data_IF_416338965940
#
_entry.id   IF_416338965940
#
_cell.length_a   1.000
_cell.length_b   1.000
_cell.length_c   1.000
_cell.angle_alpha   90.00
_cell.angle_beta   90.00
_cell.angle_gamma   90.00
#
_symmetry.space_group_name_H-M   'P 1'
#
loop_
_entity.id
_entity.type
_entity.pdbx_description
1 polymer ?
#
# COMPACT_ATOMS: atom_id res chain seq x y z
N UNK A 1 -24.14 -3.67 -29.91
CA UNK A 1 -24.34 -3.20 -28.61
C UNK A 1 -25.03 -3.22 -27.90
N UNK A 2 -25.56 -3.51 -26.36
CA UNK A 2 -26.70 -3.61 -25.63
C UNK A 2 -27.78 -2.27 -25.40
N UNK A 3 -28.60 -2.15 -25.23
CA UNK A 3 -29.26 -1.46 -25.10
C UNK A 3 -30.86 -1.71 -24.51
N UNK A 4 -30.45 -0.70 -23.32
CA UNK A 4 -31.52 -0.92 -22.33
C UNK A 4 -32.34 0.77 -21.88
N UNK A 5 -33.26 0.61 -21.54
CA UNK A 5 -34.19 1.87 -21.06
C UNK A 5 -33.93 2.05 -19.73
N UNK A 6 -34.05 3.30 -19.16
CA UNK A 6 -33.58 3.70 -17.89
C UNK A 6 -34.56 5.18 -17.82
N UNK A 7 -35.12 4.61 -16.60
CA UNK A 7 -35.80 5.86 -16.03
C UNK A 7 -35.07 6.87 -15.43
N UNK A 8 -34.69 8.26 -15.63
CA UNK A 8 -34.38 8.99 -15.00
C UNK A 8 -32.90 9.04 -16.11
N UNK A 9 -31.75 10.61 -15.41
CA UNK A 9 -31.02 10.69 -16.64
C UNK A 9 -29.95 9.95 -16.46
N UNK A 10 -29.30 9.67 -17.68
CA UNK A 10 -28.08 8.96 -18.07
C UNK A 10 -26.63 9.66 -17.73
N UNK A 11 -25.74 8.99 -16.95
CA UNK A 11 -24.53 10.09 -16.93
C UNK A 11 -24.54 10.23 -15.46
N UNK A 12 -25.23 10.00 -14.48
CA UNK A 12 -25.37 10.55 -13.04
C UNK A 12 -23.97 11.53 -12.50
N UNK A 13 -22.45 10.83 -12.64
CA UNK A 13 -21.25 10.96 -13.00
C UNK A 13 -20.88 12.73 -12.94
N UNK A 14 -21.55 13.34 -13.58
CA UNK A 14 -21.76 14.89 -13.75
C UNK A 14 -22.65 15.71 -12.77
N UNK A 15 -22.63 14.85 -11.82
CA UNK A 15 -23.82 15.40 -10.73
C UNK A 15 -22.08 16.09 -9.23
N UNK A 16 -21.57 15.23 -9.49
CA UNK A 16 -20.08 15.44 -9.32
C UNK A 16 -19.72 16.91 -9.44
N UNK A 17 -19.67 17.63 -10.45
CA UNK A 17 -19.70 18.81 -10.63
C UNK A 17 -20.47 19.91 -9.81
N UNK A 18 -21.42 19.47 -9.45
CA UNK A 18 -22.31 20.39 -8.01
C UNK A 18 -21.99 20.54 -7.37
N UNK A 19 -20.48 19.51 -6.44
CA UNK A 19 -19.54 19.84 -5.21
C UNK A 19 -18.79 21.16 -5.69
N UNK A 20 -18.31 21.43 -6.76
CA UNK A 20 -17.39 22.53 -7.41
C UNK A 20 -18.54 23.79 -7.14
N UNK A 21 -19.79 24.02 -7.61
CA UNK A 21 -20.59 25.17 -7.11
C UNK A 21 -21.28 25.36 -6.52
N UNK A 22 -21.38 24.74 -5.00
CA UNK A 22 -21.67 25.00 -3.78
C UNK A 22 -20.56 25.56 -3.33
N UNK A 23 -20.95 27.39 -2.85
CA UNK A 23 -19.72 27.72 -1.96
C UNK A 23 -20.23 27.90 -0.42
N UNK A 24 -20.97 26.46 0.08
CA UNK A 24 -21.50 26.57 1.70
C UNK A 24 -20.02 25.46 1.92
N UNK A 25 -19.34 26.15 3.50
CA UNK A 25 -18.09 25.60 3.58
C UNK A 25 -18.84 24.29 4.65
N UNK A 26 -20.13 24.72 4.93
CA UNK A 26 -20.89 23.37 6.65
C UNK A 26 -21.06 22.18 5.21
N UNK A 27 -21.03 22.50 4.13
CA UNK A 27 -22.02 21.24 3.40
C UNK A 27 -20.59 20.11 2.76
N UNK A 28 -18.95 20.94 3.34
CA UNK A 28 -18.12 20.19 2.84
C UNK A 28 -17.25 19.70 4.24
N UNK A 29 -16.44 18.50 4.09
CA UNK A 29 -15.26 18.24 4.72
C UNK A 29 -14.75 19.15 5.43
N UNK A 30 -14.44 18.93 6.79
CA UNK A 30 -13.20 19.92 7.25
C UNK A 30 -12.13 19.50 6.57
N UNK A 31 -11.18 21.35 6.17
CA UNK A 31 -10.10 21.09 5.88
C UNK A 31 -8.95 20.11 7.06
N UNK A 32 -8.21 19.43 6.12
CA UNK A 32 -7.50 19.12 6.78
C UNK A 32 -6.07 18.83 5.99
N UNK A 33 -5.31 18.73 7.21
CA UNK A 33 -3.53 19.13 6.73
C UNK A 33 -2.52 17.87 7.33
N UNK A 34 -2.62 17.35 5.80
CA UNK A 34 -1.45 15.99 6.79
C UNK A 34 -0.08 16.71 7.39
N UNK A 35 -0.23 15.19 8.41
CA UNK A 35 1.14 15.89 9.11
C UNK A 35 2.64 16.01 8.71
N UNK A 36 3.37 16.66 9.21
CA UNK A 36 5.08 16.30 8.70
C UNK A 36 5.79 15.50 9.47
N UNK A 37 6.91 14.64 9.73
CA UNK A 37 7.45 13.98 10.38
C UNK A 37 8.48 14.94 10.26
N UNK A 38 8.81 15.34 11.71
CA UNK A 38 9.92 16.10 12.39
C UNK A 38 10.99 15.95 12.05
N UNK A 39 11.82 16.57 11.75
CA UNK A 39 13.26 16.42 11.18
C UNK A 39 13.39 15.52 9.94
N UNK A 40 13.01 15.33 8.86
CA UNK A 40 12.84 14.45 7.87
C UNK A 40 13.00 15.34 6.70
N UNK A 41 12.82 16.96 6.55
CA UNK A 41 13.48 17.99 5.57
C UNK A 41 14.70 18.58 6.02
N UNK A 42 15.34 17.91 5.58
CA UNK A 42 17.23 18.22 5.04
C UNK A 42 17.97 17.22 4.52
N UNK A 43 19.04 17.44 3.75
CA UNK A 43 20.24 16.57 3.66
C UNK A 43 20.78 15.19 4.31
N UNK A 44 20.15 15.44 5.30
CA UNK A 44 20.42 14.10 6.52
C UNK A 44 19.43 12.69 6.49
N UNK A 45 18.67 13.07 4.93
CA UNK A 45 17.67 11.39 5.17
C UNK A 45 18.16 9.80 5.26
N UNK A 46 19.28 10.12 4.38
CA UNK A 46 19.96 8.69 4.61
C UNK A 46 21.03 8.78 6.17
N UNK A 47 21.37 9.56 6.78
CA UNK A 47 21.58 9.47 8.42
C UNK A 47 20.98 9.02 9.21
N UNK A 48 19.23 9.59 8.73
CA UNK A 48 18.65 9.26 9.77
C UNK A 48 18.15 7.57 9.48
N UNK A 49 18.01 6.78 7.99
CA UNK A 49 17.48 5.87 7.82
C UNK A 49 18.54 4.82 7.75
N UNK A 50 19.75 5.18 7.79
CA UNK A 50 20.65 4.44 8.63
C UNK A 50 20.60 3.83 9.92
N UNK A 51 19.46 5.10 10.74
CA UNK A 51 19.37 4.58 12.22
C UNK A 51 17.98 3.89 12.47
N UNK A 52 17.37 4.21 11.93
CA UNK A 52 15.91 3.75 12.24
C UNK A 52 14.76 3.89 10.60
N UNK A 53 14.29 2.72 10.67
CA UNK A 53 13.30 2.80 9.46
C UNK A 53 12.11 4.10 9.77
N UNK A 54 11.84 4.61 8.33
CA UNK A 54 10.62 5.64 9.00
C UNK A 54 9.69 4.83 7.97
N UNK A 55 8.27 4.93 8.54
CA UNK A 55 7.29 5.06 8.33
C UNK A 55 5.93 5.91 8.22
N UNK A 56 5.26 6.27 7.16
CA UNK A 56 4.11 7.06 6.64
C UNK A 56 2.79 6.39 6.33
N UNK A 57 1.90 6.85 7.28
CA UNK A 57 0.76 6.82 6.55
C UNK A 57 -0.31 7.81 5.98
N UNK A 58 -0.34 7.72 4.45
CA UNK A 58 -1.16 8.48 4.05
C UNK A 58 -2.61 8.11 4.16
N UNK A 59 -3.74 9.35 3.66
CA UNK A 59 -3.09 10.51 3.39
C UNK A 59 -2.61 11.56 4.87
N UNK A 60 -2.91 10.93 6.17
CA UNK A 60 -2.33 11.74 7.15
C UNK A 60 -1.61 11.94 7.65
N UNK A 61 0.01 11.67 6.76
CA UNK A 61 1.39 12.22 6.91
C UNK A 61 1.38 12.52 5.50
N UNK A 62 1.84 13.55 5.29
CA UNK A 62 2.71 14.11 3.97
C UNK A 62 3.46 13.22 3.37
N UNK A 63 3.24 12.80 1.80
CA UNK A 63 4.04 12.55 1.24
C UNK A 63 5.16 13.15 0.54
N UNK A 64 5.50 13.85 1.23
CA UNK A 64 6.78 14.74 1.44
C UNK A 64 8.41 14.35 1.33
N UNK A 65 8.39 13.55 2.21
CA UNK A 65 9.44 12.39 2.73
C UNK A 65 9.85 12.15 1.51
N UNK A 66 8.84 11.14 1.22
CA UNK A 66 9.82 10.28 -0.13
C UNK A 66 9.86 11.13 -1.26
N UNK A 67 9.18 12.61 -1.79
CA UNK A 67 10.17 13.13 -3.07
C UNK A 67 11.23 13.99 -2.44
N UNK A 68 11.43 14.22 -0.96
CA UNK A 68 12.84 14.57 -0.22
C UNK A 68 14.12 13.45 -0.65
N UNK A 69 13.51 12.40 -0.08
CA UNK A 69 14.40 10.78 -0.05
C UNK A 69 14.72 10.75 -1.97
N UNK A 70 13.85 11.01 -2.86
CA UNK A 70 14.18 10.87 -4.39
C UNK A 70 15.32 12.65 -4.66
N UNK A 71 14.85 13.56 -4.43
CA UNK A 71 15.95 14.80 -4.69
C UNK A 71 16.78 15.29 -3.74
N UNK A 72 16.80 14.51 -2.83
CA UNK A 72 18.32 14.17 -1.88
C UNK A 72 19.02 13.16 -2.76
N UNK A 73 18.82 12.23 -2.83
CA UNK A 73 19.56 11.20 -3.67
C UNK A 73 19.60 11.61 -5.34
N UNK A 74 18.89 12.62 -6.21
CA UNK A 74 19.32 13.00 -7.38
C UNK A 74 20.72 14.11 -7.12
N UNK A 75 20.94 14.76 -6.06
CA UNK A 75 21.85 15.41 -5.83
C UNK A 75 23.06 15.34 -5.22
N UNK A 76 22.74 14.20 -4.42
CA UNK A 76 24.14 13.46 -3.79
C UNK A 76 25.28 12.94 -4.45
N UNK A 77 26.40 13.57 -4.89
CA UNK A 77 27.00 12.47 -5.23
C UNK A 77 27.25 11.67 -5.43
N UNK A 78 27.43 10.84 -3.97
CA UNK A 78 27.77 9.48 -3.23
C UNK A 78 27.03 8.29 -4.45
N UNK A 79 25.94 8.93 -4.47
CA UNK A 79 24.75 8.31 -5.05
C UNK A 79 24.67 7.55 -6.66
N UNK A 80 25.16 6.42 -6.94
CA UNK A 80 25.80 5.95 -7.76
C UNK A 80 24.41 5.66 -8.79
N UNK A 81 23.21 5.45 -8.63
CA UNK A 81 22.18 4.44 -8.93
C UNK A 81 20.51 4.98 -8.47
N UNK A 82 20.06 5.18 -8.98
CA UNK A 82 18.06 5.33 -9.12
C UNK A 82 17.45 4.69 -9.46
N UNK A 83 16.92 3.58 -8.85
CA UNK A 83 16.12 2.64 -9.78
C UNK A 83 14.06 2.88 -9.20
N UNK A 84 13.44 2.99 -9.76
CA UNK A 84 11.93 3.39 -9.56
C UNK A 84 10.97 3.13 -10.38
N UNK A 85 9.52 2.61 -9.89
CA UNK A 85 8.60 2.13 -10.48
C UNK A 85 7.68 3.56 -10.61
N UNK A 86 7.00 3.56 -11.85
CA UNK A 86 6.11 4.76 -12.13
C UNK A 86 5.09 4.07 -12.45
N UNK A 87 3.96 4.00 -11.83
CA UNK A 87 1.96 4.17 -12.41
C UNK A 87 1.69 4.87 -12.62
N UNK A 88 1.12 5.36 -14.53
CA UNK A 88 0.09 6.01 -14.28
C UNK A 88 0.74 7.65 -14.26
N UNK A 89 0.22 8.15 -15.26
CA UNK A 89 0.28 10.23 -15.70
C UNK A 89 -0.05 10.87 -14.60
N UNK A 90 0.41 10.79 -13.11
CA UNK A 90 0.38 12.06 -12.77
C UNK A 90 1.25 11.52 -11.62
N UNK A 91 2.60 11.52 -11.83
CA UNK A 91 3.59 11.60 -10.82
C UNK A 91 3.76 13.76 -10.29
N UNK A 92 4.10 13.51 -9.67
CA UNK A 92 4.10 14.83 -9.13
C UNK A 92 5.70 15.40 -10.08
N UNK A 93 5.84 16.31 -10.77
CA UNK A 93 6.71 17.08 -11.44
C UNK A 93 8.01 16.43 -11.11
N UNK A 94 7.98 17.38 -9.97
CA UNK A 94 9.37 17.38 -9.05
C UNK A 94 10.22 15.98 -8.70
N UNK A 95 9.40 15.04 -8.53
CA UNK A 95 9.63 13.54 -8.67
C UNK A 95 10.54 13.15 -10.43
N UNK A 96 9.68 13.79 -11.52
CA UNK A 96 9.97 13.42 -12.42
C UNK A 96 11.23 14.30 -12.59
N UNK A 97 11.94 15.19 -12.70
CA UNK A 97 12.78 16.51 -12.71
C UNK A 97 13.63 15.91 -12.00
N UNK A 98 13.47 15.47 -10.92
CA UNK A 98 14.72 15.06 -9.92
C UNK A 98 15.60 13.55 -10.72
N UNK A 99 14.74 12.97 -11.46
CA UNK A 99 14.85 11.55 -11.70
C UNK A 99 16.08 12.07 -13.14
N UNK A 100 15.30 13.36 -13.96
CA UNK A 100 16.13 13.67 -15.00
C UNK A 100 17.17 14.11 -14.33
N UNK A 101 17.28 14.95 -13.23
CA UNK A 101 18.52 15.60 -13.08
C UNK A 101 19.49 14.82 -12.58
N UNK A 102 19.09 13.68 -11.86
CA UNK A 102 20.43 12.10 -11.24
C UNK A 102 20.52 11.98 -12.74
N UNK A 103 20.06 11.66 -13.74
CA UNK A 103 20.14 10.78 -15.00
C UNK A 103 21.92 12.36 -15.87
N UNK A 104 21.12 13.63 -16.21
CA UNK A 104 21.88 14.54 -16.48
C UNK A 104 23.40 14.26 -15.68
N UNK A 105 23.31 14.42 -14.22
CA UNK A 105 24.54 13.80 -13.15
C UNK A 105 25.32 13.17 -13.07
N UNK A 106 24.79 11.87 -14.22
CA UNK A 106 25.81 10.96 -14.59
C UNK A 106 25.47 9.74 -13.88
N UNK A 107 24.42 9.63 -12.94
CA UNK A 107 23.66 8.73 -12.22
C UNK A 107 23.09 7.19 -13.05
N UNK A 108 23.08 5.90 -13.05
CA UNK A 108 22.52 5.14 -13.07
C UNK A 108 20.82 5.27 -12.75
N UNK A 109 19.99 5.82 -14.08
CA UNK A 109 18.88 5.76 -13.59
C UNK A 109 17.84 5.06 -14.51
N UNK A 110 17.42 3.99 -13.42
CA UNK A 110 16.14 3.22 -14.38
C UNK A 110 14.61 2.94 -13.37
N UNK A 111 13.63 3.26 -14.91
CA UNK A 111 12.52 3.50 -14.55
C UNK A 111 11.60 2.66 -14.82
N UNK A 112 10.79 2.08 -14.31
CA UNK A 112 9.90 0.98 -14.88
C UNK A 112 8.84 1.65 -15.31
N UNK A 113 8.13 1.76 -16.55
CA UNK A 113 7.00 2.49 -16.75
C UNK A 113 5.67 1.46 -17.28
N UNK A 114 4.64 1.48 -16.93
CA UNK A 114 3.48 0.55 -17.10
C UNK A 114 2.73 1.31 -18.34
N UNK A 115 2.91 0.97 -19.40
CA UNK A 115 2.46 1.51 -20.57
C UNK A 115 1.05 0.94 -20.66
N UNK A 116 -0.13 -0.11 -20.12
CA UNK A 116 -1.62 -1.04 -20.34
C UNK A 116 -2.36 -0.09 -19.43
N UNK A 117 -1.63 1.00 -18.73
CA UNK A 117 -3.35 1.86 -17.90
C UNK A 117 -3.70 2.61 -19.05
N UNK A 118 -5.28 1.69 -19.05
CA UNK A 118 -5.69 2.61 -20.08
C UNK A 118 -6.22 4.06 -19.90
N UNK A 119 -6.64 4.53 -20.43
CA UNK A 119 -7.02 6.19 -20.57
C UNK A 119 -5.52 7.07 -19.98
N UNK A 120 -4.21 6.43 -19.76
CA UNK A 120 -2.90 7.41 -19.57
C UNK A 120 -1.75 6.96 -20.63
N UNK A 121 -1.85 6.76 -21.38
CA UNK A 121 -1.10 6.07 -22.45
C UNK A 121 -0.14 7.44 -23.10
N UNK A 122 -0.61 8.01 -23.60
CA UNK A 122 -0.28 9.63 -24.25
C UNK A 122 0.92 10.49 -22.79
N UNK A 123 0.73 10.80 -21.87
CA UNK A 123 1.23 11.32 -20.94
C UNK A 123 2.74 10.60 -20.63
N UNK A 124 2.26 9.30 -20.29
CA UNK A 124 3.20 8.27 -19.97
C UNK A 124 4.27 8.58 -20.82
N UNK A 125 4.08 8.20 -22.49
CA UNK A 125 4.75 8.65 -23.45
C UNK A 125 5.66 9.30 -23.26
N UNK A 126 5.07 10.93 -23.25
CA UNK A 126 6.04 12.19 -23.28
C UNK A 126 6.94 12.02 -22.07
N UNK A 127 6.37 11.28 -20.87
CA UNK A 127 7.91 11.07 -19.46
C UNK A 127 8.63 10.20 -20.23
N UNK A 128 8.41 9.21 -20.76
CA UNK A 128 8.90 7.71 -20.96
C UNK A 128 10.46 9.04 -21.39
N UNK A 129 9.93 9.50 -22.42
CA UNK A 129 10.79 10.05 -23.45
C UNK A 129 11.18 11.08 -22.87
N UNK A 130 10.81 11.86 -22.68
CA UNK A 130 11.99 12.75 -21.79
C UNK A 130 13.11 12.28 -20.90
N UNK A 131 12.34 11.30 -19.67
CA UNK A 131 13.54 10.54 -19.19
C UNK A 131 14.65 10.03 -20.04
N UNK A 132 14.42 9.30 -21.25
CA UNK A 132 15.22 8.91 -22.13
C UNK A 132 16.72 9.56 -22.56
N UNK A 133 15.65 10.99 -23.08
CA UNK A 133 16.46 12.48 -23.54
C UNK A 133 17.53 12.49 -22.06
N UNK A 134 16.96 12.42 -21.39
CA UNK A 134 17.93 13.25 -20.36
C UNK A 134 19.16 11.80 -19.79
N UNK A 135 19.24 10.61 -20.88
CA UNK A 135 19.71 9.69 -19.96
C UNK A 135 19.62 8.63 -19.27
N UNK A 136 18.20 8.64 -18.69
CA UNK A 136 17.38 7.49 -18.07
C UNK A 136 17.11 6.43 -18.54
N UNK A 137 17.72 5.08 -18.56
CA UNK A 137 16.93 3.85 -18.73
C UNK A 137 15.48 3.58 -18.56
N UNK A 138 14.94 3.75 -19.28
CA UNK A 138 13.20 3.35 -19.24
C UNK A 138 13.07 1.92 -20.00
N UNK A 139 12.54 1.67 -19.02
CA UNK A 139 11.71 -0.44 -19.55
C UNK A 139 10.28 -0.41 -19.56
N UNK A 140 9.60 -0.80 -19.87
CA UNK A 140 8.11 -0.90 -20.59
C UNK A 140 7.73 -2.50 -19.72
N UNK A 141 8.03 -2.73 -18.80
CA UNK A 141 7.58 -3.99 -17.96
C UNK A 141 8.13 -5.20 -18.76
N UNK A 142 7.57 -5.99 -17.98
CA UNK A 142 7.47 -7.21 -18.86
C UNK A 142 6.49 -7.83 -19.58
N UNK A 143 6.51 -8.46 -20.74
CA UNK A 143 4.86 -8.62 -21.50
C UNK A 143 4.67 -9.66 -20.87
N UNK A 144 3.07 -9.00 -20.88
CA UNK A 144 1.78 -10.00 -20.27
C UNK A 144 1.81 -9.81 -19.02
N UNK A 145 2.62 -8.87 -18.36
CA UNK A 145 2.44 -8.58 -16.88
C UNK A 145 2.38 -7.20 -16.58
N UNK A 146 1.56 -7.04 -15.54
CA UNK A 146 1.53 -5.54 -15.00
C UNK A 146 2.03 -5.48 -13.86
N UNK A 147 3.43 -4.28 -14.08
CA UNK A 147 3.99 -3.62 -12.63
C UNK A 147 3.27 -2.82 -11.65
N UNK A 148 2.58 -3.28 -11.04
CA UNK A 148 1.56 -2.91 -9.74
C UNK A 148 2.55 -2.98 -8.18
N UNK A 149 3.88 -3.36 -8.21
CA UNK A 149 4.60 -3.08 -6.85
C UNK A 149 5.20 -0.96 -6.68
N UNK A 150 5.15 -0.58 -5.67
CA UNK A 150 5.65 0.23 -5.73
C UNK A 150 6.72 1.04 -4.99
N UNK A 151 7.57 0.91 -5.66
CA UNK A 151 9.04 0.60 -4.87
C UNK A 151 9.87 2.33 -5.56
N UNK A 152 11.14 2.29 -4.73
CA UNK A 152 11.82 3.01 -5.10
C UNK A 152 13.45 2.54 -4.51
N UNK A 153 14.61 2.93 -5.36
CA UNK A 153 15.42 2.18 -4.48
C UNK A 153 17.09 3.32 -4.81
N UNK A 154 17.61 3.35 -4.35
CA UNK A 154 18.84 4.06 -3.85
C UNK A 154 20.24 3.57 -3.58
N UNK A 155 21.21 3.45 -4.52
CA UNK A 155 22.08 2.67 -4.20
C UNK A 155 23.31 3.84 -4.27
N UNK A 156 23.71 4.25 -2.97
CA UNK A 156 24.75 4.81 -2.34
C UNK A 156 26.02 4.53 -1.95
N UNK A 157 27.39 5.08 -2.70
CA UNK A 157 28.62 4.96 -2.20
C UNK A 157 28.86 5.23 -0.56
N UNK A 158 28.45 4.20 0.52
CA UNK A 158 29.42 4.86 1.89
C UNK A 158 31.24 4.37 2.36
N UNK A 159 31.44 4.07 3.24
CA UNK A 159 32.21 3.82 3.50
C UNK A 159 32.52 2.42 3.91
N UNK A 160 31.84 1.52 3.91
CA UNK A 160 31.90 0.40 4.30
C UNK A 160 31.31 -0.58 2.88
N UNK A 161 31.19 0.30 1.91
CA UNK A 161 30.73 -0.21 0.43
C UNK A 161 29.52 0.96 -0.23
N UNK A 162 28.47 -0.50 -0.61
CA UNK A 162 27.62 -0.44 -1.35
C UNK A 162 26.13 -0.29 -0.79
N UNK A 163 25.35 1.08 -0.14
CA UNK A 163 24.16 0.46 0.52
C UNK A 163 23.17 0.98 0.09
N UNK A 164 21.87 0.07 0.07
CA UNK A 164 20.79 0.22 -0.60
C UNK A 164 19.71 0.87 0.49
N UNK A 165 19.07 1.76 -0.06
CA UNK A 165 17.90 2.74 0.49
C UNK A 165 17.15 2.11 -0.41
N UNK A 166 15.71 2.09 0.46
CA UNK A 166 14.53 1.47 -0.66
C UNK A 166 12.82 2.45 -0.08
N UNK A 167 12.44 2.65 -0.63
CA UNK A 167 10.85 2.76 -0.75
C UNK A 167 10.08 2.05 -0.93
N UNK A 168 9.59 1.57 -0.03
CA UNK A 168 8.35 0.20 -0.61
C UNK A 168 6.88 0.92 0.33
N UNK A 169 6.20 0.56 -1.17
CA UNK A 169 4.63 1.24 -0.87
C UNK A 169 3.61 0.42 -1.19
N UNK A 170 2.20 0.60 -0.57
CA UNK A 170 1.24 -0.20 -0.84
C UNK A 170 -0.01 0.79 -1.62
N UNK A 171 0.75 1.82 -1.62
CA UNK A 171 -0.16 2.92 -2.80
C UNK A 171 0.57 3.53 -3.98
N UNK A 172 0.76 4.48 -4.71
CA UNK A 172 0.85 4.87 -6.21
C UNK A 172 1.58 6.27 -5.49
N UNK A 173 2.43 6.47 -6.37
CA UNK A 173 3.36 8.81 -5.91
C UNK A 173 2.66 9.00 -6.71
N UNK A 174 1.34 8.97 -7.16
CA UNK A 174 0.55 9.96 -7.25
C UNK A 174 -0.18 10.85 -6.18
N UNK A 175 0.24 12.52 -6.61
CA UNK A 175 -0.42 13.48 -5.37
C UNK A 175 -1.28 13.01 -5.01
N UNK A 176 -2.73 13.42 -6.32
CA UNK A 176 -3.92 13.44 -6.23
C UNK A 176 -4.27 12.10 -5.19
N UNK A 177 -4.04 10.89 -5.57
CA UNK A 177 -4.16 9.84 -4.41
C UNK A 177 -3.84 10.09 -3.44
N UNK A 178 -2.42 9.79 -3.16
CA UNK A 178 -2.25 10.16 -2.11
C UNK A 178 -2.88 11.17 -0.52
N UNK A 179 -3.32 12.19 -1.51
CA UNK A 179 -4.39 12.73 -0.74
C UNK A 179 -5.90 12.13 -0.17
N UNK A 180 -6.34 11.54 -1.30
CA UNK A 180 -7.08 10.36 -1.22
C UNK A 180 -7.27 8.95 -0.81
N UNK A 181 -6.34 8.32 -0.84
CA UNK A 181 -6.04 6.96 -0.44
C UNK A 181 -5.33 7.01 0.71
N UNK A 182 -6.03 5.56 1.56
CA UNK A 182 -5.03 5.40 3.19
C UNK A 182 -3.96 4.47 2.29
N UNK A 183 -2.94 4.85 2.78
CA UNK A 183 -2.05 3.73 2.49
C UNK A 183 -0.16 4.04 2.97
N UNK A 184 0.35 2.77 3.59
CA UNK A 184 1.22 2.98 4.07
C UNK A 184 2.84 3.10 2.86
N UNK A 185 3.70 3.98 3.40
CA UNK A 185 4.96 4.48 2.91
C UNK A 185 6.18 3.55 3.89
N UNK A 186 7.27 2.84 3.41
CA UNK A 186 8.02 2.66 4.18
C UNK A 186 9.51 3.32 3.40
N UNK A 187 10.33 3.63 4.39
CA UNK A 187 11.45 4.02 3.56
C UNK A 187 12.85 2.97 5.40
N UNK A 188 13.67 2.52 4.41
CA UNK A 188 14.59 1.51 5.36
C UNK A 188 16.06 1.44 4.63
N UNK A 189 16.98 1.71 4.97
CA UNK A 189 18.31 1.18 5.36
C UNK A 189 18.63 -0.18 5.20
N UNK A 190 17.76 -0.91 5.39
CA UNK A 190 18.34 -2.64 5.85
C UNK A 190 18.52 -2.94 4.57
N UNK A 191 19.96 -3.95 4.68
CA UNK A 191 20.36 -3.85 2.92
C UNK A 191 19.97 -4.88 2.45
N UNK A 192 19.46 -6.18 3.44
CA UNK A 192 18.51 -7.56 2.70
C UNK A 192 17.10 -7.16 2.45
N UNK A 193 16.33 -6.18 2.65
CA UNK A 193 15.64 -5.30 1.80
C UNK A 193 16.16 -4.86 0.88
N UNK A 194 16.87 -4.46 0.61
CA UNK A 194 17.62 -3.38 -0.44
C UNK A 194 17.86 -4.45 -1.38
N UNK A 195 18.54 -5.29 -0.87
CA UNK A 195 18.87 -6.30 -2.12
C UNK A 195 18.19 -6.75 -2.58
N UNK A 196 17.07 -7.22 -2.11
CA UNK A 196 15.80 -8.00 -2.65
C UNK A 196 14.89 -7.23 -3.57
N UNK A 197 14.71 -5.68 -3.36
CA UNK A 197 14.71 -4.75 -4.14
C UNK A 197 15.31 -4.33 -5.51
N UNK A 198 16.24 -5.15 -4.96
CA UNK A 198 17.08 -4.91 -6.37
C UNK A 198 16.83 -5.92 -6.91
N UNK A 199 16.90 -7.27 -6.71
CA UNK A 199 16.82 -8.44 -7.43
C UNK A 199 15.34 -8.04 -8.23
N UNK A 200 14.48 -7.93 -7.75
CA UNK A 200 12.93 -7.22 -7.86
C UNK A 200 13.06 -6.46 -9.00
N UNK A 201 14.24 -5.16 -9.42
CA UNK A 201 14.00 -4.55 -10.41
C UNK A 201 15.27 -5.10 -11.51
N UNK A 202 16.20 -5.58 -11.19
CA UNK A 202 16.40 -6.87 -12.47
C UNK A 202 15.86 -7.66 -12.98
N UNK A 203 14.92 -7.99 -12.30
CA UNK A 203 13.70 -9.38 -12.94
C UNK A 203 12.83 -8.39 -13.60
N UNK A 204 12.40 -6.87 -13.11
CA UNK A 204 11.80 -6.05 -13.93
C UNK A 204 12.46 -5.89 -15.15
N UNK A 205 13.72 -5.88 -15.55
CA UNK A 205 14.46 -5.54 -16.92
C UNK A 205 15.17 -6.69 -17.40
N UNK A 206 14.96 -7.51 -17.04
CA UNK A 206 15.55 -8.42 -17.19
C UNK A 206 14.19 -9.99 -17.69
N UNK A 207 14.66 -10.81 -18.43
CA UNK A 207 13.81 -12.13 -19.03
C UNK A 207 14.20 -13.11 -17.70
N UNK A 208 15.23 -12.91 -17.29
CA UNK A 208 15.42 -14.09 -16.33
C UNK A 208 14.30 -14.17 -14.94
N UNK A 209 14.44 -15.50 -14.24
CA UNK A 209 13.60 -15.93 -13.20
C UNK A 209 14.52 -15.09 -11.87
N UNK A 210 13.45 -14.60 -10.93
CA UNK A 210 14.27 -13.68 -9.81
C UNK A 210 14.54 -14.97 -8.98
N UNK A 211 16.07 -14.53 -8.75
CA UNK A 211 16.86 -15.64 -7.49
C UNK A 211 15.83 -15.51 -6.12
N UNK A 212 15.93 -16.52 -5.20
CA UNK A 212 15.17 -16.39 -3.94
C UNK A 212 15.61 -14.87 -3.21
N UNK A 213 14.63 -14.02 -3.20
CA UNK A 213 14.38 -13.28 -2.16
C UNK A 213 14.13 -13.68 -0.25
N UNK A 214 14.82 -13.02 0.29
CA UNK A 214 15.12 -13.37 1.77
C UNK A 214 13.61 -12.80 3.05
N UNK A 215 13.19 -11.50 2.25
CA UNK A 215 12.41 -11.05 2.90
C UNK A 215 11.16 -10.89 2.11
N UNK A 216 11.27 -10.03 0.84
CA UNK A 216 10.01 -9.31 -0.15
C UNK A 216 9.74 -10.89 -0.56
N UNK A 217 8.29 -10.99 -0.70
CA UNK A 217 6.95 -11.61 -1.32
C UNK A 217 6.77 -11.06 -2.59
N UNK A 218 7.16 -12.13 -3.75
CA UNK A 218 6.49 -11.33 -4.90
C UNK A 218 5.89 -12.03 -5.94
N UNK A 219 4.94 -11.91 -6.19
CA UNK A 219 4.26 -12.24 -7.41
C UNK A 219 4.67 -12.18 -8.68
N UNK A 220 4.17 -12.90 -9.91
CA UNK A 220 3.66 -14.03 -9.49
C UNK A 220 4.22 -15.64 -8.78
N UNK A 221 5.23 -15.36 -8.19
CA UNK A 221 6.36 -16.37 -8.08
C UNK A 221 5.72 -17.12 -6.62
N UNK A 222 6.19 -16.27 -5.36
CA UNK A 222 5.94 -16.76 -3.90
C UNK A 222 5.07 -15.92 -3.41
N UNK A 223 4.43 -14.71 -3.60
CA UNK A 223 3.40 -14.41 -3.01
C UNK A 223 2.09 -15.09 -2.60
N UNK A 224 1.34 -15.53 -3.20
CA UNK A 224 0.44 -16.42 -2.82
C UNK A 224 0.73 -17.92 -2.31
N UNK A 225 1.77 -18.33 -2.67
CA UNK A 225 2.34 -19.58 -1.97
C UNK A 225 2.88 -19.21 -0.52
N UNK A 226 3.36 -18.16 -0.19
CA UNK A 226 4.24 -17.21 1.16
C UNK A 226 2.31 -17.04 1.95
N UNK A 227 1.33 -16.42 1.33
CA UNK A 227 0.33 -15.95 2.13
C UNK A 227 -0.10 -17.58 2.35
N UNK A 228 -0.80 -18.51 1.82
CA UNK A 228 -0.98 -19.83 2.13
C UNK A 228 -0.09 -20.23 3.06
N UNK A 229 1.05 -20.36 3.24
CA UNK A 229 2.05 -20.65 4.21
C UNK A 229 1.49 -20.22 5.33
N UNK A 230 1.94 -18.82 5.58
CA UNK A 230 1.47 -18.01 6.87
C UNK A 230 -0.24 -18.65 7.62
N UNK A 231 -0.69 -18.71 6.46
CA UNK A 231 -2.45 -18.87 7.20
C UNK A 231 -2.38 -20.33 7.73
N UNK A 232 -1.62 -21.57 6.90
CA UNK A 232 -1.27 -22.80 7.43
C UNK A 232 -0.48 -22.87 8.77
N UNK A 233 0.48 -21.83 8.74
CA UNK A 233 1.40 -21.68 9.95
C UNK A 233 0.40 -21.32 11.10
N UNK A 234 -0.26 -20.53 11.40
CA UNK A 234 -1.73 -20.38 12.04
C UNK A 234 -2.52 -21.28 12.66
N UNK A 235 -2.81 -22.10 11.17
CA UNK A 235 -4.07 -23.64 11.22
C UNK A 235 -2.91 -24.46 12.20
N UNK A 236 -1.88 -24.50 12.29
CA UNK A 236 -0.54 -25.28 12.85
C UNK A 236 -0.77 -24.96 14.13
N UNK A 237 -0.58 -24.04 14.29
CA UNK A 237 -0.07 -23.77 15.70
C UNK A 237 -1.88 -23.82 16.76
N UNK A 238 -2.60 -23.53 15.91
CA UNK A 238 -4.45 -23.54 16.54
C UNK A 238 -4.53 -24.87 16.84
N UNK A 239 -4.35 -25.62 15.99
CA UNK A 239 -4.37 -27.74 16.03
C UNK A 239 -3.29 -28.01 17.33
N UNK A 240 -2.34 -27.41 17.54
CA UNK A 240 -1.85 -27.93 18.52
C UNK A 240 -2.02 -27.18 20.29
N UNK A 241 -3.11 -26.48 20.13
CA UNK A 241 -4.36 -26.07 21.43
C UNK A 241 -3.36 -24.12 21.58
N UNK A 242 -2.48 -23.80 21.09
CA UNK A 242 -2.13 -22.66 21.12
C UNK A 242 -3.15 -21.71 20.21
N UNK A 243 -3.37 -20.56 20.89
CA UNK A 243 -3.87 -19.12 19.93
C UNK A 243 -3.73 -19.09 18.31
N UNK A 244 -4.28 -19.60 17.36
CA UNK A 244 -3.58 -19.03 15.90
C UNK A 244 -4.96 -17.57 16.20
N UNK A 245 -4.74 -16.48 14.95
CA UNK A 245 -4.87 -15.59 14.89
C UNK A 245 -4.09 -14.47 13.67
N UNK A 246 -5.01 -14.27 12.36
CA UNK A 246 -4.88 -14.22 11.49
C UNK A 246 -5.82 -12.41 11.76
N UNK A 247 -5.38 -11.19 11.38
CA UNK A 247 -5.96 -9.85 10.93
C UNK A 247 -5.21 -9.01 9.68
N UNK A 248 -6.27 -9.23 8.32
CA UNK A 248 -6.00 -8.88 7.26
C UNK A 248 -6.67 -7.99 6.74
N UNK A 249 -6.30 -6.95 6.46
CA UNK A 249 -6.99 -5.31 5.42
C UNK A 249 -6.17 -5.34 4.54
N UNK A 250 -7.13 -5.24 3.10
CA UNK A 250 -6.87 -5.04 1.49
C UNK A 250 -8.15 -4.67 0.71
N UNK A 251 -8.46 -4.40 -0.68
CA UNK A 251 -9.39 -4.05 -1.20
C UNK A 251 -10.08 -4.58 -1.82
N UNK A 252 -9.83 -6.38 -1.49
CA UNK A 252 -10.40 -7.07 -1.99
C UNK A 252 -9.83 -8.64 -2.28
N UNK A 253 -11.34 -9.67 -1.94
CA UNK A 253 -10.78 -11.01 -1.67
C UNK A 253 -11.33 -11.87 -2.57
N UNK A 254 -10.91 -12.25 -3.70
CA UNK A 254 -11.98 -13.25 -4.70
C UNK A 254 -10.75 -14.27 -4.93
N UNK A 255 -9.55 -14.69 -4.71
CA UNK A 255 -8.86 -15.95 -4.73
C UNK A 255 -9.12 -17.19 -4.20
N UNK A 256 -9.77 -18.10 -5.02
CA UNK A 256 -10.27 -19.24 -4.13
C UNK A 256 -9.19 -19.76 -3.27
N UNK A 257 -8.03 -20.13 -3.71
CA UNK A 257 -6.94 -21.10 -2.93
C UNK A 257 -6.26 -20.48 -1.92
N UNK A 258 -6.44 -19.06 -1.37
CA UNK A 258 -6.31 -18.26 -0.46
C UNK A 258 -7.82 -18.29 0.90
N UNK A 259 -8.77 -18.65 0.03
CA UNK A 259 -9.87 -18.68 0.67
C UNK A 259 -10.32 -19.88 1.26
N UNK A 260 -9.90 -21.10 0.49
CA UNK A 260 -10.07 -21.99 0.97
C UNK A 260 -8.59 -22.87 2.34
N UNK A 261 -8.01 -21.75 2.52
CA UNK A 261 -6.76 -21.50 3.60
C UNK A 261 -6.92 -21.30 4.64
N UNK A 262 -8.02 -20.12 4.13
CA UNK A 262 -8.63 -19.26 5.89
C UNK A 262 -10.28 -20.25 5.89
N UNK A 263 -10.35 -20.30 5.38
CA UNK A 263 -12.06 -21.63 5.85
C UNK A 263 -11.11 -22.64 6.47
N UNK A 264 -10.23 -23.45 6.02
CA UNK A 264 -9.46 -24.47 6.86
C UNK A 264 -9.07 -24.32 8.30
N UNK A 265 -8.04 -22.88 8.39
CA UNK A 265 -8.05 -22.18 9.39
C UNK A 265 -8.62 -22.02 10.37
N UNK A 266 -9.83 -21.24 10.09
CA UNK A 266 -11.13 -21.03 10.88
C UNK A 266 -11.37 -22.37 11.55
N UNK A 267 -11.81 -23.89 10.69
CA UNK A 267 -11.85 -25.03 11.48
C UNK A 267 -11.23 -25.28 12.26
N UNK A 268 -9.58 -24.99 12.18
CA UNK A 268 -8.50 -25.47 12.71
C UNK A 268 -8.58 -24.41 14.59
N UNK A 269 -9.74 -23.87 14.18
CA UNK A 269 -9.88 -22.85 15.65
C UNK A 269 -8.93 -20.98 15.35
N UNK A 270 -8.48 -20.93 14.26
CA UNK A 270 -7.68 -19.53 13.97
C UNK A 270 -9.04 -18.82 13.71
N UNK A 271 -8.88 -17.79 15.30
CA UNK A 271 -9.46 -16.51 15.17
C UNK A 271 -9.33 -15.16 13.76
N UNK A 272 -9.79 -15.13 12.93
CA UNK A 272 -9.91 -14.34 11.67
C UNK A 272 -10.33 -12.92 11.55
N UNK A 273 -9.87 -12.24 11.32
CA UNK A 273 -10.96 -10.89 11.26
C UNK A 273 -10.72 -10.22 10.07
N UNK A 274 -10.94 -9.66 8.49
CA UNK A 274 -10.72 -9.39 7.78
C UNK A 274 -11.20 -8.15 7.20
N UNK A 275 -10.34 -7.22 6.62
CA UNK A 275 -10.98 -5.55 6.82
C UNK A 275 -11.00 -5.85 5.21
N UNK A 276 -11.82 -5.76 4.70
CA UNK A 276 -12.26 -5.64 3.31
C UNK A 276 -13.45 -5.00 2.39
N UNK A 277 -12.56 -3.98 1.84
CA UNK A 277 -13.27 -2.63 1.16
C UNK A 277 -14.41 -2.94 0.28
N UNK A 278 -14.03 -3.31 -0.79
CA UNK A 278 -14.13 -3.69 -2.31
C UNK A 278 -14.66 -5.12 -2.40
N UNK A 279 -14.60 -6.15 -3.41
CA UNK A 279 -15.03 -7.06 -3.49
C UNK A 279 -14.49 -8.44 -2.73
N UNK A 280 -15.42 -9.10 -2.03
CA UNK A 280 -15.60 -10.08 -1.25
C UNK A 280 -16.52 -11.33 -1.45
N UNK A 281 -15.35 -12.13 -1.68
CA UNK A 281 -16.37 -13.28 -2.15
C UNK A 281 -16.97 -14.52 -1.41
N UNK A 282 -15.39 -14.61 0.00
CA UNK A 282 -15.43 -15.44 1.14
C UNK A 282 -17.01 -14.71 2.02
N UNK A 283 -17.95 -15.91 2.31
CA UNK A 283 -18.34 -16.13 3.53
C UNK A 283 -18.23 -16.38 5.11
N UNK A 284 -18.26 -15.42 5.47
CA UNK A 284 -17.75 -15.10 6.90
C UNK A 284 -18.93 -15.70 7.67
N UNK A 285 -19.08 -16.58 9.16
CA UNK A 285 -19.96 -16.87 10.11
C UNK A 285 -20.77 -17.71 9.58
N UNK A 286 -20.65 -19.19 8.58
CA UNK A 286 -21.37 -20.03 8.17
C UNK A 286 -20.71 -21.36 9.24
N UNK A 287 -21.60 -21.87 9.66
CA UNK A 287 -21.11 -23.08 10.67
C UNK A 287 -20.81 -23.98 10.15
N UNK A 288 -19.40 -24.32 10.67
CA UNK A 288 -18.62 -25.91 10.01
C UNK A 288 -17.84 -25.27 8.95
N UNK A 289 -17.53 -24.11 8.93
CA UNK A 289 -16.61 -23.65 8.08
C UNK A 289 -16.40 -22.33 8.11
N UNK A 290 -16.49 -21.20 8.51
CA UNK A 290 -16.19 -19.94 8.75
C UNK A 290 -16.34 -19.25 9.82
N UNK A 291 -17.13 -19.74 10.85
CA UNK A 291 -17.47 -19.00 12.46
C UNK A 291 -16.53 -18.60 13.13
N UNK A 292 -15.20 -18.82 13.18
CA UNK A 292 -14.39 -17.60 13.63
C UNK A 292 -13.51 -16.70 12.45
N UNK A 293 -14.48 -16.69 11.10
CA UNK A 293 -13.89 -15.30 10.44
C UNK A 293 -14.99 -14.42 10.79
N UNK A 294 -14.76 -13.36 10.69
CA UNK A 294 -15.37 -12.23 10.59
C UNK A 294 -14.78 -11.07 9.58
N UNK A 295 -15.47 -10.45 8.58
CA UNK A 295 -15.55 -9.63 7.56
C UNK A 295 -16.24 -7.88 7.56
N UNK A 296 -15.59 -7.37 7.64
CA UNK A 296 -15.88 -5.63 7.61
C UNK A 296 -15.49 -5.16 6.45
N UNK A 297 -16.41 -3.96 6.23
CA UNK A 297 -15.61 -3.00 5.03
C UNK A 297 -15.89 -1.91 5.82
N UNK A 298 -14.79 -0.61 5.75
CA UNK A 298 -14.85 1.03 5.96
C UNK A 298 -14.96 1.55 5.02
N UNK A 299 -15.98 2.94 5.15
CA UNK A 299 -16.25 3.20 3.68
C UNK A 299 -16.22 4.97 5.03
N UNK A 300 -15.46 5.31 4.62
CA UNK A 300 -15.42 7.00 4.67
C UNK A 300 -14.35 7.98 4.03
N UNK A 301 -14.41 9.12 4.45
CA UNK A 301 -13.97 10.46 3.68
C UNK A 301 -13.15 10.32 2.89
N UNK A 302 -11.81 9.10 3.31
CA UNK A 302 -10.73 8.73 2.31
C UNK A 302 -10.93 7.46 1.73
N UNK A 303 -10.48 6.65 0.70
CA UNK A 303 -10.75 5.70 0.05
C UNK A 303 -9.76 4.69 1.31
N UNK A 304 -10.17 3.80 1.75
CA UNK A 304 -8.98 2.74 2.24
C UNK A 304 -8.55 1.87 1.03
N UNK A 305 -7.29 1.96 1.04
CA UNK A 305 -6.41 1.72 -0.18
C UNK A 305 -5.25 0.36 0.19
N UNK A 306 -5.07 0.92 1.75
CA UNK A 306 -4.00 -0.06 2.25
C UNK A 306 -3.98 -1.96 2.23
N UNK A 307 -2.84 -2.69 1.94
CA UNK A 307 -2.94 -4.14 2.05
C UNK A 307 -1.66 -4.00 3.31
N UNK A 308 -2.46 -5.12 4.71
CA UNK A 308 -1.90 -5.39 5.65
C UNK A 308 -2.27 -6.65 5.62
N UNK A 309 -1.15 -7.67 5.82
CA UNK A 309 -1.30 -8.93 6.09
C UNK A 309 -0.56 -8.83 7.91
N UNK A 310 -1.01 -9.41 9.00
CA UNK A 310 -1.14 -9.88 10.55
C UNK A 310 -1.48 -11.21 10.85
N UNK A 311 -0.02 -12.10 11.17
CA UNK A 311 -0.04 -13.18 11.80
C UNK A 311 0.90 -13.11 13.07
N UNK A 312 -0.09 -13.56 14.14
CA UNK A 312 0.22 -13.77 15.46
C UNK A 312 1.59 -14.90 15.19
N UNK A 313 1.82 -15.65 14.59
CA UNK A 313 2.98 -16.29 14.42
C UNK A 313 3.64 -16.62 15.84
N UNK A 314 2.64 -17.62 16.91
CA UNK A 314 3.28 -17.57 17.98
C UNK A 314 3.67 -16.55 19.04
N UNK A 315 3.55 -15.28 18.85
CA UNK A 315 3.84 -14.79 19.66
C UNK A 315 5.46 -13.27 18.74
N UNK A 316 5.47 -13.73 17.50
CA UNK A 316 6.49 -13.42 16.70
C UNK A 316 5.59 -11.88 16.00
N UNK A 317 4.45 -12.22 16.20
CA UNK A 317 3.71 -10.91 15.39
C UNK A 317 3.91 -10.60 13.81
N UNK A 318 3.98 -11.18 12.76
CA UNK A 318 4.59 -10.40 11.92
C UNK A 318 3.45 -9.77 10.87
N UNK A 319 3.85 -8.79 10.18
CA UNK A 319 3.29 -7.93 9.62
C UNK A 319 3.90 -7.76 8.37
N UNK A 320 3.22 -7.98 7.42
CA UNK A 320 3.81 -7.47 6.09
C UNK A 320 2.66 -6.23 5.63
N UNK A 321 3.33 -5.28 4.82
CA UNK A 321 2.66 -4.42 3.91
C UNK A 321 2.22 -4.84 2.47
N UNK A 322 1.85 -4.69 1.64
CA UNK A 322 1.63 -5.31 0.31
C UNK A 322 1.39 -3.89 -0.51
N UNK A 323 1.52 -4.17 -2.08
CA UNK A 323 0.76 -3.60 -3.11
C UNK A 323 -0.37 -4.46 -3.56
N UNK A 324 -0.35 -6.09 -3.18
CA UNK A 324 -1.23 -7.00 -3.61
C UNK A 324 -3.01 -6.64 -2.68
N UNK A 325 -3.61 -7.15 -3.71
CA UNK A 325 -4.80 -7.53 -2.91
C UNK A 325 -4.99 -9.19 -3.43
N UNK A 326 -5.68 -9.72 -2.45
CA UNK A 326 -6.02 -11.44 -2.62
C UNK A 326 -7.09 -11.72 -3.43
N UNK A 327 -6.26 -11.70 -4.87
CA UNK A 327 -7.13 -12.07 -6.06
C UNK A 327 -6.25 -12.17 -7.15
N UNK A 328 -6.25 -13.13 -7.79
CA UNK A 328 -6.19 -14.23 -8.79
C UNK A 328 -4.99 -13.03 -9.97
N UNK A 329 -5.10 -12.03 -10.54
CA UNK A 329 -4.95 -11.36 -11.23
C UNK A 329 -3.64 -10.43 -10.40
N UNK A 330 -3.80 -10.42 -9.08
CA UNK A 330 -2.67 -9.76 -8.53
C UNK A 330 -1.81 -10.52 -7.84
N UNK A 331 -2.19 -11.89 -7.81
CA UNK A 331 -1.58 -13.00 -7.41
C UNK A 331 -0.51 -13.95 -8.47
N UNK A 332 -0.90 -13.80 -9.46
CA UNK A 332 -0.73 -14.66 -10.67
C UNK A 332 -0.70 -13.99 -11.84
N UNK A 333 -1.08 -12.65 -12.06
CA UNK A 333 -0.57 -12.04 -13.44
C UNK A 333 -0.07 -10.50 -13.12
N UNK A 334 0.58 -10.57 -12.00
CA UNK A 334 1.17 -8.90 -12.37
C UNK A 334 2.13 -9.16 -11.27
N UNK A 335 3.29 -8.53 -10.98
CA UNK A 335 3.85 -8.15 -10.31
C UNK A 335 3.96 -7.12 -9.09
N UNK A 336 3.87 -7.83 -8.29
CA UNK A 336 3.42 -7.25 -6.81
C UNK A 336 4.54 -7.36 -5.74
N UNK A 337 4.86 -6.78 -4.89
CA UNK A 337 5.40 -7.41 -3.00
C UNK A 337 4.35 -7.41 -2.18
N UNK A 338 4.79 -7.96 -1.14
CA UNK A 338 4.52 -7.87 0.27
C UNK A 338 5.80 -7.94 0.79
N UNK A 339 5.79 -7.01 2.10
CA UNK A 339 7.22 -7.02 2.34
C UNK A 339 7.26 -6.52 3.74
N UNK A 340 7.72 -7.05 4.77
CA UNK A 340 7.94 -7.08 6.40
C UNK A 340 8.13 -6.33 6.92
N UNK A 341 7.49 -5.84 8.12
CA UNK A 341 8.09 -4.54 9.07
C UNK A 341 8.59 -5.31 10.46
N UNK A 342 9.99 -4.62 9.98
CA UNK A 342 11.01 -6.13 10.98
C UNK A 342 10.99 -4.74 12.43
N UNK A 343 11.08 -3.79 12.05
CA UNK A 343 11.08 -3.43 13.30
C UNK A 343 10.12 -3.42 14.69
N UNK A 344 9.93 -3.80 15.66
CA UNK A 344 9.29 -3.84 16.74
C UNK A 344 8.40 -2.71 17.08
N UNK A 345 8.78 -1.53 16.75
CA UNK A 345 8.05 -0.15 17.17
C UNK A 345 7.13 -0.11 15.71
N UNK A 346 7.66 0.14 15.16
CA UNK A 346 6.75 0.30 13.67
C UNK A 346 5.97 -0.60 13.24
N UNK A 347 6.21 -2.07 13.75
CA UNK A 347 5.11 -3.56 13.58
C UNK A 347 3.95 -2.77 14.78
N UNK A 348 3.80 -2.18 15.67
CA UNK A 348 3.03 -2.22 16.61
C UNK A 348 2.35 -0.90 15.91
N UNK A 349 3.18 -0.28 15.46
CA UNK A 349 2.48 1.46 15.05
C UNK A 349 1.40 0.65 13.30
N UNK A 350 2.05 0.29 13.24
CA UNK A 350 1.12 -1.08 11.59
C UNK A 350 0.33 -1.48 12.32
N UNK A 351 -0.12 -2.13 13.69
CA UNK A 351 -0.99 -2.85 13.79
C UNK A 351 -2.24 -1.96 14.61
N UNK A 352 -1.26 -0.86 15.11
CA UNK A 352 -2.33 0.09 15.62
C UNK A 352 -3.37 0.75 14.77
N UNK A 353 -2.71 1.60 14.11
CA UNK A 353 -2.85 2.24 13.30
C UNK A 353 -3.97 1.91 12.28
N UNK A 354 -3.07 1.09 11.49
CA UNK A 354 -3.90 0.07 10.10
C UNK A 354 -4.77 -0.54 10.70
N UNK A 355 -4.71 -1.79 11.98
CA UNK A 355 -5.82 -2.34 11.88
C UNK A 355 -6.50 -2.56 13.13
N UNK A 356 -6.19 -2.38 14.31
CA UNK A 356 -6.62 -2.23 15.57
C UNK A 356 -7.73 -0.97 15.26
N UNK A 357 -7.46 0.20 15.28
CA UNK A 357 -7.91 1.44 14.87
C UNK A 357 -9.08 0.72 13.81
N UNK A 358 -9.44 0.46 12.80
CA UNK A 358 -10.39 -0.26 11.86
C UNK A 358 -10.72 -1.51 12.41
N UNK A 359 -10.72 -1.79 13.50
CA UNK A 359 -11.58 -3.13 14.13
C UNK A 359 -12.18 -2.01 15.48
N UNK A 360 -12.03 -1.55 15.59
CA UNK A 360 -12.83 -0.45 16.58
C UNK A 360 -13.78 0.56 15.96
N UNK A 361 -13.54 0.51 14.53
CA UNK A 361 -14.87 1.52 13.55
C UNK A 361 -16.22 1.12 13.99
N UNK A 362 -16.84 2.21 14.47
CA UNK A 362 -18.11 1.77 14.39
C UNK A 362 -19.63 3.00 13.88
N UNK A 363 -18.62 3.96 13.26
CA UNK A 363 -19.15 4.99 12.61
C UNK A 363 -19.78 5.06 10.95
N UNK A 364 -18.93 4.22 10.46
CA UNK A 364 -18.73 3.84 8.89
C UNK A 364 -18.40 2.40 8.90
N UNK A 365 -18.57 1.62 9.68
CA UNK A 365 -18.33 -0.17 9.32
C UNK A 365 -19.61 -0.33 8.88
N UNK A 366 -19.31 -1.71 7.87
CA UNK A 366 -20.12 -2.59 7.43
C UNK A 366 -19.95 -3.51 7.71
N UNK A 367 -20.80 -4.99 8.35
CA UNK A 367 -20.09 -6.10 8.18
C UNK A 367 -21.16 -7.20 7.71
N UNK A 368 -20.34 -7.76 6.37
CA UNK A 368 -20.75 -8.87 6.26
C UNK A 368 -21.10 -10.15 6.96
N UNK A 369 -22.70 -10.15 6.66
CA UNK A 369 -23.18 -11.64 6.96
C UNK A 369 -23.07 -12.62 6.26
N UNK A 370 -23.65 -13.77 6.72
CA UNK A 370 -23.57 -15.24 6.07
C UNK A 370 -24.21 -15.42 5.20
N UNK A 371 -25.38 -14.72 4.60
CA UNK A 371 -26.27 -14.59 4.31
C UNK A 371 -25.47 -13.80 2.34
N UNK A 372 -24.43 -13.24 2.68
CA UNK A 372 -24.33 -12.15 1.97
C UNK A 372 -24.35 -10.88 1.86
N UNK A 373 -25.09 -10.52 2.76
CA UNK A 373 -25.53 -9.11 2.23
C UNK A 373 -25.24 -8.19 3.67
N UNK A 374 -24.51 -7.28 3.44
CA UNK A 374 -23.88 -6.13 4.09
C UNK A 374 -24.66 -5.33 5.05
N UNK A 375 -24.46 -5.16 6.35
CA UNK A 375 -25.31 -4.45 7.23
C UNK A 375 -24.36 -3.42 8.16
N UNK A 376 -24.56 -1.75 7.83
CA UNK A 376 -24.21 -0.94 8.77
C UNK A 376 -24.31 -1.20 10.10
N UNK A 377 -22.80 -1.10 10.56
CA UNK A 377 -22.93 -1.41 12.07
C UNK A 377 -23.68 0.22 13.13
N UNK A 378 -24.51 -0.36 13.45
CA UNK A 378 -24.73 0.31 14.66
C UNK A 378 -24.69 0.59 15.72
N UNK A 379 -23.90 2.07 16.80
CA UNK A 379 -23.60 2.48 17.31
C UNK A 379 -24.88 1.47 18.62
N UNK A 380 -24.55 0.62 19.92
CA UNK A 380 -25.23 -0.09 20.52
C UNK A 380 -25.44 0.99 21.90
N UNK A 381 -26.28 1.01 22.43
CA UNK A 381 -26.56 1.08 23.94
C UNK A 381 -25.75 2.68 24.26
N UNK A 382 -25.34 2.93 25.20
CA UNK A 382 -24.03 3.59 25.88
C UNK A 382 -22.35 3.94 24.94
N UNK A 383 -22.28 3.04 24.01
CA UNK A 383 -21.31 2.92 23.26
C UNK A 383 -20.52 4.64 22.57
N UNK A 384 -19.75 5.24 22.80
CA UNK A 384 -19.56 6.14 22.41
C UNK A 384 -18.93 5.77 20.70
N UNK A 385 -19.53 6.78 19.37
CA UNK A 385 -19.03 6.90 18.37
C UNK A 385 -17.51 6.67 18.06
N UNK A 386 -17.36 6.25 17.13
CA UNK A 386 -15.97 6.08 16.78
C UNK A 386 -15.34 5.77 15.53
N UNK A 387 -14.90 6.68 14.94
CA UNK A 387 -14.10 6.76 13.38
C UNK A 387 -12.70 6.66 12.88
N UNK A 388 -12.32 5.78 12.68
CA UNK A 388 -11.19 5.32 12.59
C UNK A 388 -9.97 6.38 11.78
N UNK A 389 -10.90 7.06 10.71
CA UNK A 389 -10.16 8.07 9.81
C UNK A 389 -10.29 9.61 10.66
N UNK A 390 -11.25 9.74 11.11
CA UNK A 390 -11.51 11.22 12.45
C UNK A 390 -10.04 11.02 13.27
N UNK A 391 -9.71 9.52 14.00
CA UNK A 391 -8.90 9.42 14.50
C UNK A 391 -7.78 9.86 14.42
N UNK A 392 -6.53 9.22 12.97
CA UNK A 392 -5.83 9.14 12.56
C UNK A 392 -5.71 10.15 12.07
N UNK A 393 -6.64 11.27 11.52
CA UNK A 393 -6.45 12.42 11.52
C UNK A 393 -5.92 13.33 12.70
N UNK A 394 -6.49 13.11 14.09
CA UNK A 394 -6.34 13.93 14.94
C UNK A 394 -4.65 13.69 15.70
N UNK A 395 -4.37 12.03 15.33
CA UNK A 395 -3.58 12.01 16.03
C UNK A 395 -2.11 11.98 15.25
N UNK A 396 -2.23 11.97 13.47
CA UNK A 396 -0.96 11.89 13.08
C UNK A 396 -1.11 13.33 11.93
N UNK A 397 -2.47 14.01 11.88
CA UNK A 397 -2.35 15.62 10.98
C UNK A 397 -1.64 16.41 11.56
N UNK A 398 -1.73 17.55 11.16
CA UNK A 398 -1.08 18.99 11.52
C UNK A 398 -2.42 19.56 12.39
N UNK A 399 -2.05 19.79 14.10
CA UNK A 399 -2.61 20.45 14.83
C UNK A 399 -3.30 21.84 14.13
N UNK A 400 -4.73 21.80 14.33
CA UNK A 400 -4.89 23.34 13.80
C UNK A 400 -4.35 24.88 14.70
N UNK A 401 -3.83 24.53 15.84
CA UNK A 401 -3.17 25.46 16.83
C UNK A 401 -1.69 26.23 16.02
N UNK A 402 -1.26 25.75 15.34
CA UNK A 402 0.01 26.00 14.05
C UNK A 402 -0.30 26.97 12.89
N UNK A 403 -1.50 27.02 12.35
CA UNK A 403 -1.83 28.09 11.61
C UNK A 403 -2.30 29.34 11.35
N UNK A 404 -1.70 30.13 13.31
CA UNK A 404 -2.11 31.10 13.00
C UNK A 404 -0.80 31.62 13.93
N UNK A 405 0.15 31.69 13.12
CA UNK A 405 0.86 32.93 13.32
C UNK A 405 1.66 33.51 11.91
#
# INVERSE_FOLDING_TARGET
>A
SRLYAVDGPVNLVRLTELIDLTEQPALRFEPFSAGMLPNTANLNIFEQLRRNDILLHHPFQSFQTVIDFICVAASDPQVVAIKQTIYRTGMNSDLMEALMTAARMGKEVTVIVELMARFDEEANINWADKLQQAGAQVVYGIVGLKTHAKMALVIRREAEGLQYYAHLGTGNYHLTTTRLYTDFGMLSANQAIGEDVNEVFIHLTSLTKPHKLNHLWLAPFALQNEIIKAIRNEAKIARAGRPGRIIAKFNALVDESVIRALYAASNDGVKIDLIVRGACTLRPGVAGMSDNIKVRSVIGRFLEHSRIFYFRNDLAHDVYLASADWMTRNLFRRIEVAFPVLDKTLKRRVITEGLNTYLKENANAWELEPDGNYRRRKVRGKQTEFSAQRHLMGLLGTSQDGLGT
#
